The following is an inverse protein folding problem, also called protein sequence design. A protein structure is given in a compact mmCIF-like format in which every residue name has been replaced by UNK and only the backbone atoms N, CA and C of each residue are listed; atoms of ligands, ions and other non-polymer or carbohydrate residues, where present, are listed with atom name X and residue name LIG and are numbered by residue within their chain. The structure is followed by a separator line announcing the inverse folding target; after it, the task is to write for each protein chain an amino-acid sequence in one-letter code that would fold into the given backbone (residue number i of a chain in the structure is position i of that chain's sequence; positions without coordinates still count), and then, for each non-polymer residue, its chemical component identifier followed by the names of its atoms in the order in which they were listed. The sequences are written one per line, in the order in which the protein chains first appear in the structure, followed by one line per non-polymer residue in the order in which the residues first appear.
data_IF_511407207820
#
_entry.id   IF_511407207820
#
_cell.length_a   1.000
_cell.length_b   1.000
_cell.length_c   1.000
_cell.angle_alpha   90.00
_cell.angle_beta   90.00
_cell.angle_gamma   90.00
#
_symmetry.space_group_name_H-M   'P 1'
#
loop_
_entity.id
_entity.type
_entity.pdbx_description
1 polymer ?
#
# COMPACT_ATOMS: atom_id res chain seq x y z
N UNK A 1 -2.02 -1.72 -11.68
CA UNK A 1 -1.40 -0.46 -11.03
C UNK A 1 -3.28 0.38 -10.67
N UNK A 2 -3.06 0.88 -9.22
CA UNK A 2 -4.22 1.78 -9.22
C UNK A 2 -4.06 3.44 -10.43
N UNK A 3 -5.71 3.43 -10.37
CA UNK A 3 -5.56 4.59 -11.55
C UNK A 3 -5.40 5.93 -11.03
N UNK A 4 -4.90 7.09 -11.44
CA UNK A 4 -4.36 8.12 -11.05
C UNK A 4 -5.39 8.90 -10.59
N UNK A 5 -5.11 9.25 -8.88
CA UNK A 5 -6.35 9.88 -8.46
C UNK A 5 -7.44 9.46 -7.34
N UNK A 6 -7.33 7.59 -7.94
CA UNK A 6 -8.20 6.66 -7.07
C UNK A 6 -7.59 6.05 -5.77
N UNK A 7 -8.17 6.22 -4.76
CA UNK A 7 -7.87 5.36 -3.65
C UNK A 7 -6.72 5.57 -2.92
N UNK A 8 -6.04 7.41 -2.97
CA UNK A 8 -5.38 8.37 -2.65
C UNK A 8 -5.13 8.29 -1.16
N UNK A 9 -6.29 8.55 -0.43
CA UNK A 9 -6.30 8.85 0.94
C UNK A 9 -5.72 7.23 1.61
N UNK A 10 -6.30 6.13 0.70
CA UNK A 10 -5.86 4.52 1.76
C UNK A 10 -4.63 4.80 1.03
N UNK A 11 -3.57 5.08 0.12
CA UNK A 11 -2.51 4.70 -0.05
C UNK A 11 -1.42 5.57 0.82
N UNK A 12 -1.83 6.88 1.40
CA UNK A 12 -1.23 7.67 2.37
C UNK A 12 -1.28 6.60 3.08
N UNK A 13 -2.38 6.38 3.78
CA UNK A 13 -2.50 5.55 5.12
C UNK A 13 -1.56 4.39 5.60
N UNK A 14 -1.57 3.71 4.16
CA UNK A 14 -1.17 2.37 4.06
C UNK A 14 0.70 2.94 4.21
N UNK A 15 0.87 4.15 3.56
CA UNK A 15 2.59 4.14 3.49
C UNK A 15 3.03 5.16 5.03
N UNK A 16 1.74 5.92 5.14
CA UNK A 16 2.63 6.47 6.91
C UNK A 16 2.39 5.32 7.51
N UNK A 17 1.69 4.32 7.96
CA UNK A 17 1.75 3.53 8.46
C UNK A 17 3.09 2.24 8.19
N UNK A 18 3.57 1.94 6.91
CA UNK A 18 4.82 1.57 6.53
C UNK A 18 5.95 2.79 7.00
N UNK A 19 5.98 3.73 7.28
CA UNK A 19 7.18 4.48 7.73
C UNK A 19 6.81 4.61 9.16
N UNK A 20 5.84 4.43 10.18
CA UNK A 20 6.24 4.34 11.41
C UNK A 20 6.39 3.32 12.29
N UNK A 21 7.77 3.46 12.81
CA UNK A 21 8.34 1.98 12.92
C UNK A 21 7.46 1.68 14.53
N UNK A 22 6.52 2.40 15.24
CA UNK A 22 5.70 1.90 16.37
C UNK A 22 4.33 1.58 15.94
N UNK A 23 4.39 1.49 14.43
CA UNK A 23 3.33 0.48 14.22
C UNK A 23 3.09 -0.86 13.88
N UNK A 24 2.35 -1.67 14.04
CA UNK A 24 2.19 -2.95 13.52
C UNK A 24 2.96 -3.51 11.99
N UNK A 25 3.92 -4.58 12.11
CA UNK A 25 4.28 -4.97 11.19
C UNK A 25 3.51 -5.57 10.06
N UNK A 26 2.02 -6.17 10.46
CA UNK A 26 1.18 -6.42 9.25
C UNK A 26 -0.02 -5.53 9.42
N UNK A 27 0.17 -5.21 7.92
CA UNK A 27 -0.97 -4.47 7.31
C UNK A 27 -2.30 -5.47 7.25
N UNK A 28 -3.40 -5.38 7.35
CA UNK A 28 -4.34 -6.22 6.97
C UNK A 28 -5.23 -4.88 5.90
N UNK A 29 -5.48 -5.56 4.32
CA UNK A 29 -6.68 -4.77 3.71
C UNK A 29 -7.67 -5.82 3.51
N UNK A 30 -8.91 -5.51 3.85
CA UNK A 30 -9.99 -6.33 3.66
C UNK A 30 -11.06 -5.12 3.13
N UNK A 31 -11.98 -5.94 2.40
CA UNK A 31 -12.84 -5.52 1.04
C UNK A 31 -13.43 -6.33 0.34
N UNK A 32 -15.07 -6.29 -0.16
CA UNK A 32 -15.58 -6.78 -1.14
C UNK A 32 -15.00 -7.29 -2.09
N UNK A 33 -15.19 -8.45 -2.35
CA UNK A 33 -14.59 -9.06 -4.07
C UNK A 33 -14.21 -8.48 -5.09
N UNK A 34 -13.56 -8.52 -6.18
CA UNK A 34 -13.36 -7.70 -7.01
C UNK A 34 -13.16 -6.06 -6.38
N UNK A 35 -12.51 -5.61 -5.37
CA UNK A 35 -12.71 -4.21 -5.12
C UNK A 35 -11.22 -3.70 -5.59
N UNK A 36 -10.37 -4.43 -6.14
CA UNK A 36 -9.44 -4.41 -6.39
C UNK A 36 -8.04 -4.07 -5.51
N UNK A 37 -8.07 -5.05 -4.38
CA UNK A 37 -7.29 -5.17 -3.25
C UNK A 37 -5.98 -5.84 -3.38
N UNK A 38 -5.83 -6.69 -4.71
CA UNK A 38 -4.78 -7.43 -5.19
C UNK A 38 -3.44 -5.90 -5.95
N UNK A 39 -4.59 -5.48 -6.60
CA UNK A 39 -4.20 -4.20 -7.32
C UNK A 39 -3.49 -2.98 -6.29
N UNK A 40 -4.01 -2.57 -5.30
CA UNK A 40 -3.79 -1.82 -4.03
C UNK A 40 -2.50 -2.13 -3.79
N UNK A 41 -1.97 -3.32 -3.39
CA UNK A 41 -1.24 -4.33 -2.64
C UNK A 41 0.28 -3.89 -4.13
N UNK A 42 0.09 -4.53 -4.55
CA UNK A 42 0.57 -4.11 -6.37
C UNK A 42 1.37 -2.50 -6.42
N UNK A 43 0.59 -1.90 -6.01
CA UNK A 43 0.88 -0.43 -6.14
C UNK A 43 1.66 -0.21 -5.15
N UNK A 44 1.26 -0.28 -3.83
CA UNK A 44 2.19 -0.13 -3.16
C UNK A 44 3.53 -0.65 -2.97
N UNK A 45 3.61 -1.92 -3.29
CA UNK A 45 4.37 -2.40 -3.46
C UNK A 45 5.90 -1.78 -4.37
N UNK A 46 5.07 -1.33 -5.46
CA UNK A 46 6.10 -0.49 -6.58
C UNK A 46 6.60 0.84 -5.78
N UNK A 47 5.41 1.21 -5.40
CA UNK A 47 5.81 2.51 -4.65
C UNK A 47 7.05 2.38 -3.70
N UNK A 48 6.93 1.51 -2.71
CA UNK A 48 8.28 1.34 -2.20
C UNK A 48 9.42 0.39 -2.82
N UNK A 49 9.07 -0.09 -4.01
CA UNK A 49 10.10 -0.80 -4.67
C UNK A 49 11.06 0.83 -5.26
N UNK A 50 10.43 1.52 -6.00
CA UNK A 50 10.53 2.98 -6.61
C UNK A 50 11.55 3.67 -5.49
N UNK A 51 11.07 3.66 -3.95
CA UNK A 51 12.24 4.49 -2.75
C UNK A 51 12.85 3.73 -2.46
N UNK A 52 13.67 2.47 -2.95
CA UNK A 52 14.76 1.81 -2.42
C UNK A 52 14.26 0.98 -1.15
N UNK A 53 13.03 0.83 -0.59
CA UNK A 53 12.60 0.32 0.49
C UNK A 53 12.19 -1.00 1.08
N UNK A 54 12.43 -2.13 -0.54
CA UNK A 54 12.36 -2.83 -0.24
C UNK A 54 13.91 -4.12 0.34
N UNK A 55 13.88 -4.82 0.92
CA UNK A 55 14.82 -6.10 0.85
C UNK A 55 15.09 -6.59 -0.48
N UNK A 56 16.69 -6.68 -0.31
CA UNK A 56 17.38 -7.42 -1.57
C UNK A 56 17.56 -8.52 -0.98
#
# INVERSE_FOLDING_TARGET
RCLRSTRVELLSQITEWAKDKNSKPNFWLNGMASTGKSTIARTVAQSFANQRQLGA
#
